data_IF_715338208308
#
_entry.id   IF_715338208308
#
_cell.length_a   1.000
_cell.length_b   1.000
_cell.length_c   1.000
_cell.angle_alpha   90.00
_cell.angle_beta   90.00
_cell.angle_gamma   90.00
#
_symmetry.space_group_name_H-M   'P 1'
#
loop_
_entity.id
_entity.type
_entity.pdbx_description
1 polymer ?
#
# COMPACT_ATOMS: atom_id res chain seq x y z
N UNK A 1 -13.96 10.09 -20.20
CA UNK A 1 -14.95 11.05 -20.09
C UNK A 1 -14.41 12.09 -18.86
N UNK A 2 -14.78 13.37 -18.79
CA UNK A 2 -14.55 14.00 -17.74
C UNK A 2 -15.25 13.85 -16.44
N UNK A 3 -15.03 13.09 -15.45
CA UNK A 3 -16.19 12.81 -14.46
C UNK A 3 -17.24 13.97 -13.99
N UNK A 4 -18.07 14.22 -14.57
CA UNK A 4 -19.24 15.45 -14.13
C UNK A 4 -19.12 15.81 -12.89
N UNK A 5 -18.46 16.58 -12.15
CA UNK A 5 -18.43 17.55 -10.36
C UNK A 5 -19.89 17.25 -10.16
N UNK A 6 -20.33 16.63 -8.98
CA UNK A 6 -21.77 16.74 -8.52
C UNK A 6 -22.05 17.99 -8.01
N UNK A 7 -23.04 18.23 -7.63
CA UNK A 7 -23.92 19.58 -7.35
C UNK A 7 -23.68 20.16 -6.26
N UNK A 8 -23.61 21.58 -5.96
CA UNK A 8 -22.46 22.29 -4.56
C UNK A 8 -23.10 21.91 -3.62
N UNK A 9 -24.53 21.41 -3.39
CA UNK A 9 -25.07 21.02 -2.43
C UNK A 9 -24.48 19.68 -1.78
N UNK A 10 -24.04 18.74 -2.69
CA UNK A 10 -23.60 17.44 -2.50
C UNK A 10 -21.92 17.76 -2.18
N UNK A 11 -21.46 18.45 -3.34
CA UNK A 11 -20.01 18.86 -2.56
C UNK A 11 -19.74 19.04 -1.41
N UNK A 12 -20.57 20.33 -0.32
CA UNK A 12 -20.78 20.79 0.61
C UNK A 12 -21.14 19.40 1.79
N UNK A 13 -22.04 18.22 1.41
CA UNK A 13 -21.93 17.14 2.22
C UNK A 13 -20.60 16.02 2.41
N UNK A 14 -20.32 16.27 0.93
CA UNK A 14 -19.03 15.29 1.11
C UNK A 14 -17.74 16.00 1.75
N UNK A 15 -17.78 17.75 1.49
CA UNK A 15 -16.79 18.11 2.53
C UNK A 15 -16.81 18.04 4.00
N UNK A 16 -18.55 17.69 4.66
CA UNK A 16 -19.13 17.94 5.62
C UNK A 16 -18.15 16.21 6.40
N UNK A 17 -18.87 15.40 5.47
CA UNK A 17 -17.97 13.78 5.62
C UNK A 17 -16.41 13.93 5.92
N UNK A 18 -16.13 14.16 4.93
CA UNK A 18 -14.51 14.52 5.06
C UNK A 18 -13.74 14.79 5.84
N UNK A 19 -14.48 16.23 6.60
CA UNK A 19 -14.06 16.85 7.62
C UNK A 19 -14.35 16.24 9.20
N UNK A 20 -15.49 15.35 9.15
CA UNK A 20 -15.19 14.55 10.29
C UNK A 20 -14.53 13.15 10.36
N UNK A 21 -14.26 12.25 8.73
CA UNK A 21 -13.02 11.37 8.64
C UNK A 21 -11.73 11.97 8.94
N UNK A 22 -11.59 13.33 8.77
CA UNK A 22 -10.19 13.77 9.13
C UNK A 22 -9.91 13.78 10.46
N UNK A 23 -11.07 14.14 11.50
CA UNK A 23 -11.18 14.61 12.78
C UNK A 23 -11.70 12.91 13.54
N UNK A 24 -11.42 12.12 12.59
CA UNK A 24 -12.13 10.79 13.13
C UNK A 24 -11.53 10.33 14.85
N UNK A 25 -12.73 9.81 15.59
CA UNK A 25 -12.02 9.62 17.13
C UNK A 25 -11.04 8.05 17.12
N UNK A 26 -10.08 8.44 17.77
CA UNK A 26 -9.60 6.73 18.29
C UNK A 26 -10.27 5.63 18.12
N UNK A 27 -11.55 5.73 18.66
CA UNK A 27 -12.03 4.55 18.68
C UNK A 27 -12.18 3.18 17.78
N UNK A 28 -12.48 4.41 16.12
CA UNK A 28 -13.10 4.23 15.19
C UNK A 28 -11.87 3.43 14.33
N UNK A 29 -10.55 4.60 14.36
CA UNK A 29 -9.30 4.08 14.23
C UNK A 29 -9.28 2.62 14.67
N UNK A 30 -9.20 2.62 15.86
CA UNK A 30 -9.15 1.20 16.68
C UNK A 30 -9.38 -0.23 16.15
N UNK A 31 -11.39 -0.01 15.55
CA UNK A 31 -12.56 -0.53 15.32
C UNK A 31 -11.67 -0.83 13.61
N UNK A 32 -10.99 0.08 12.92
CA UNK A 32 -10.82 -0.06 11.98
C UNK A 32 -9.37 -1.17 11.44
N UNK A 33 -8.42 -1.13 12.47
CA UNK A 33 -7.34 -1.71 12.78
C UNK A 33 -7.73 -2.75 12.88
N UNK A 34 -8.10 -2.89 14.36
CA UNK A 34 -8.35 -4.73 14.66
C UNK A 34 -9.50 -5.72 13.41
N UNK A 35 -10.56 -4.71 12.96
CA UNK A 35 -11.01 -5.45 11.42
C UNK A 35 -9.97 -6.05 10.41
N UNK A 36 -8.89 -5.25 10.15
CA UNK A 36 -7.81 -5.35 9.41
C UNK A 36 -7.11 -6.34 9.36
N UNK A 37 -6.63 -6.23 10.67
CA UNK A 37 -5.18 -7.19 11.18
C UNK A 37 -5.98 -8.44 11.61
N UNK A 38 -7.32 -8.55 12.20
CA UNK A 38 -8.34 -10.13 11.95
C UNK A 38 -8.81 -10.89 10.36
N UNK A 39 -8.58 -9.62 9.50
CA UNK A 39 -8.81 -10.29 8.02
C UNK A 39 -7.05 -10.98 7.90
N UNK A 40 -6.25 -10.68 8.35
CA UNK A 40 -4.15 -10.98 8.08
C UNK A 40 -4.00 -11.65 9.21
N UNK A 41 -4.00 -12.55 9.19
CA UNK A 41 -2.71 -13.76 9.99
C UNK A 41 -2.00 -13.68 10.28
N UNK A 42 -1.01 -13.21 8.86
CA UNK A 42 0.18 -13.09 8.29
C UNK A 42 1.00 -11.37 9.01
N UNK A 43 -0.55 -10.45 8.97
CA UNK A 43 0.07 -9.51 9.31
C UNK A 43 0.21 -9.18 10.73
N UNK A 44 -1.09 -10.00 11.28
CA UNK A 44 -1.31 -10.06 12.87
C UNK A 44 -0.01 -10.57 13.36
N UNK A 45 0.43 -11.77 12.32
CA UNK A 45 1.54 -12.17 13.58
C UNK A 45 3.09 -11.33 13.46
N UNK A 46 2.84 -10.51 12.97
CA UNK A 46 4.34 -9.99 13.13
C UNK A 46 4.25 -8.17 13.22
N UNK A 47 4.46 -8.34 14.86
CA UNK A 47 3.37 -6.74 15.49
C UNK A 47 4.61 -5.36 14.66
N UNK A 48 5.66 -5.56 13.70
CA UNK A 48 6.56 -4.48 13.42
C UNK A 48 5.54 -3.96 12.24
N UNK A 49 5.05 -5.76 11.01
CA UNK A 49 4.48 -5.33 9.67
C UNK A 49 2.75 -4.41 10.38
N UNK A 50 2.10 -5.46 11.39
CA UNK A 50 0.84 -4.82 12.25
C UNK A 50 1.01 -3.78 12.14
N UNK A 51 2.12 -2.94 13.37
CA UNK A 51 2.29 -1.60 13.14
C UNK A 51 2.20 -0.16 12.03
N UNK A 52 2.96 -0.57 10.64
CA UNK A 52 2.93 -0.24 9.76
C UNK A 52 1.76 -0.06 8.77
N UNK A 53 0.87 -1.19 8.78
CA UNK A 53 -0.44 -1.24 8.48
C UNK A 53 -1.31 -0.35 8.68
N UNK A 54 -1.42 -0.59 10.64
CA UNK A 54 -2.30 0.55 10.77
C UNK A 54 -1.71 1.81 10.57
N UNK A 55 -0.23 2.19 10.48
CA UNK A 55 -0.10 3.74 10.22
C UNK A 55 -0.58 3.86 8.51
N UNK A 56 -0.44 3.09 8.08
CA UNK A 56 -0.32 3.09 6.47
C UNK A 56 -2.28 3.35 6.42
N UNK A 57 -2.63 2.24 7.03
CA UNK A 57 -4.56 2.95 6.89
C UNK A 57 -4.89 4.29 7.58
N UNK A 58 -4.38 5.12 8.64
CA UNK A 58 -4.93 6.09 9.14
C UNK A 58 -4.12 7.29 8.16
N UNK A 59 -3.39 6.95 7.76
CA UNK A 59 -2.49 8.07 6.53
C UNK A 59 -3.25 8.14 5.42
N UNK A 60 -3.96 7.09 4.93
CA UNK A 60 -4.93 6.91 3.53
C UNK A 60 -6.13 7.39 3.99
N UNK A 61 -6.94 6.89 4.91
CA UNK A 61 -8.15 7.81 5.62
C UNK A 61 -8.00 9.53 5.83
N UNK A 62 -6.65 10.06 6.07
CA UNK A 62 -6.43 11.34 6.04
C UNK A 62 -6.25 12.10 4.85
N UNK A 63 -5.81 11.10 4.19
CA UNK A 63 -5.12 11.97 2.96
C UNK A 63 -6.20 11.91 2.25
N UNK A 64 -7.15 10.83 1.67
CA UNK A 64 -8.64 10.82 1.39
C UNK A 64 -10.09 11.77 1.78
N UNK A 65 -9.72 12.34 2.64
CA UNK A 65 -10.39 12.80 3.85
C UNK A 65 -9.62 14.37 3.42
N UNK A 66 -8.65 15.04 3.82
CA UNK A 66 -7.74 16.11 3.36
C UNK A 66 -8.47 16.37 1.99
N UNK A 67 -7.95 15.73 0.84
CA UNK A 67 -7.89 16.00 -0.59
C UNK A 67 -9.49 16.14 -0.65
N UNK A 68 -10.77 15.53 0.46
CA UNK A 68 -12.06 16.24 -0.48
C UNK A 68 -12.63 17.09 0.39
N UNK A 69 -11.89 17.85 1.62
CA UNK A 69 -11.67 18.79 2.10
C UNK A 69 -11.49 20.34 1.54
N UNK A 70 -10.53 20.00 0.75
CA UNK A 70 -10.41 20.86 -0.17
C UNK A 70 -10.92 20.72 -1.90
N UNK A 71 -11.20 19.94 -2.36
CA UNK A 71 -11.80 19.69 -3.54
C UNK A 71 -12.78 18.35 -3.39
N UNK A 72 -14.23 18.86 -3.08
CA UNK A 72 -14.69 17.64 -2.67
C UNK A 72 -15.64 16.87 -4.07
N UNK A 73 -15.29 16.00 -4.01
CA UNK A 73 -16.12 15.16 -5.05
C UNK A 73 -15.31 14.72 -6.22
N UNK A 74 -13.97 15.51 -6.42
CA UNK A 74 -13.26 15.43 -7.24
C UNK A 74 -12.04 13.97 -7.28
N UNK A 75 -11.64 14.26 -8.58
CA UNK A 75 -10.60 12.38 -8.67
C UNK A 75 -9.47 12.68 -7.26
N UNK A 76 -9.71 11.95 -6.34
CA UNK A 76 -8.52 11.83 -5.42
C UNK A 76 -7.38 10.68 -6.29
N UNK A 77 -5.99 11.18 -6.03
CA UNK A 77 -5.04 10.94 -6.42
C UNK A 77 -4.76 9.81 -5.10
N UNK A 78 -3.69 8.81 -5.98
CA UNK A 78 -3.59 7.48 -5.08
C UNK A 78 -1.82 8.39 -3.74
N UNK A 79 -2.67 7.50 -2.92
CA UNK A 79 -1.25 8.34 -1.74
C UNK A 79 0.13 7.39 -2.23
N UNK A 80 0.98 8.35 -2.41
CA UNK A 80 2.27 7.48 -2.88
C UNK A 80 3.41 8.15 -1.68
N UNK A 81 2.67 8.48 -0.18
CA UNK A 81 3.47 8.72 0.87
C UNK A 81 4.37 8.03 1.49
N UNK A 82 5.12 8.13 2.18
CA UNK A 82 6.35 7.57 2.57
C UNK A 82 5.46 6.44 3.72
N UNK A 83 4.19 6.10 4.30
CA UNK A 83 3.65 4.81 5.08
C UNK A 83 3.02 4.44 3.38
N UNK A 84 2.44 4.40 2.90
CA UNK A 84 2.41 2.88 2.28
C UNK A 84 3.59 2.02 1.39
N UNK A 85 4.24 3.67 0.84
CA UNK A 85 5.75 2.51 0.38
C UNK A 85 6.47 1.85 1.62
N UNK A 86 6.45 2.47 2.70
CA UNK A 86 6.89 1.35 3.70
C UNK A 86 6.34 -0.29 3.59
N UNK A 87 5.03 0.26 3.56
CA UNK A 87 4.32 -1.14 3.74
C UNK A 87 5.16 -2.11 2.17
N UNK A 88 5.33 -1.30 1.15
CA UNK A 88 5.68 -2.17 0.09
C UNK A 88 7.11 -2.92 0.67
N UNK A 89 8.25 -2.02 0.84
CA UNK A 89 9.46 -2.60 1.64
C UNK A 89 9.20 -3.60 2.47
N UNK A 90 8.34 -3.44 3.44
CA UNK A 90 8.33 -4.37 4.54
C UNK A 90 7.91 -5.75 4.47
N UNK A 91 7.00 -5.90 3.16
CA UNK A 91 6.51 -7.04 2.19
C UNK A 91 7.80 -7.65 1.89
N UNK A 92 8.14 -6.76 0.92
CA UNK A 92 9.73 -7.20 0.18
C UNK A 92 10.66 -8.25 1.10
N UNK A 93 10.83 -7.45 2.56
CA UNK A 93 11.57 -7.82 3.16
C UNK A 93 11.51 -9.42 3.78
N UNK A 94 10.10 -9.37 3.97
CA UNK A 94 9.59 -10.80 4.80
C UNK A 94 9.01 -11.56 3.57
N UNK A 95 9.74 -11.03 2.14
CA UNK A 95 9.24 -12.27 1.20
C UNK A 95 7.49 -12.65 1.14
N UNK A 96 7.14 -11.65 1.49
CA UNK A 96 5.58 -11.92 1.41
C UNK A 96 5.02 -11.66 0.00
N UNK A 97 5.21 -13.09 -0.44
CA UNK A 97 4.55 -12.37 -1.97
C UNK A 97 3.11 -12.34 -2.23
N UNK A 98 2.08 -12.67 -1.35
CA UNK A 98 0.60 -12.34 -1.63
C UNK A 98 0.23 -10.92 -0.93
N UNK A 99 0.16 -9.85 -1.95
CA UNK A 99 -0.20 -8.82 -1.42
C UNK A 99 -1.27 -8.77 -0.72
N UNK A 100 -1.41 -8.17 0.63
CA UNK A 100 -2.61 -8.53 1.49
C UNK A 100 -4.08 -7.56 0.79
N UNK A 101 -4.35 -7.54 -0.28
CA UNK A 101 -5.56 -7.17 -1.36
C UNK A 101 -6.69 -7.38 0.04
N UNK A 102 -6.92 -8.39 0.68
CA UNK A 102 -8.42 -8.82 1.69
C UNK A 102 -8.13 -8.02 2.79
N UNK A 103 -6.73 -7.50 3.00
CA UNK A 103 -6.73 -6.52 4.57
C UNK A 103 -6.94 -5.20 3.91
N UNK A 104 -6.60 -4.73 2.48
CA UNK A 104 -7.58 -3.80 2.32
C UNK A 104 -8.31 -3.23 1.94
N UNK A 105 -9.43 -4.32 1.46
CA UNK A 105 -10.67 -4.80 1.08
C UNK A 105 -11.67 -4.75 2.80
N UNK A 106 -10.90 -5.12 3.25
CA UNK A 106 -11.89 -5.37 4.85
C UNK A 106 -11.83 -3.57 4.93
N UNK A 107 -10.41 -3.11 5.15
CA UNK A 107 -10.26 -1.59 5.73
C UNK A 107 -11.23 -0.90 4.82
N UNK A 108 -11.52 -0.56 3.83
CA UNK A 108 -12.21 -0.25 2.84
C UNK A 108 -13.88 -0.10 3.19
N UNK A 109 -14.26 -1.50 3.34
CA UNK A 109 -15.76 -2.13 3.94
C UNK A 109 -15.98 -1.46 4.66
N UNK A 110 -14.60 -1.42 5.84
CA UNK A 110 -15.05 -0.76 7.32
C UNK A 110 -15.31 1.11 7.09
N UNK A 111 -14.43 1.46 6.04
CA UNK A 111 -14.38 2.98 6.38
C UNK A 111 -16.02 3.62 5.24
N UNK A 112 -16.03 2.58 4.47
CA UNK A 112 -17.40 2.63 3.59
C UNK A 112 -18.57 2.89 4.54
N UNK A 113 -18.96 1.76 5.61
CA UNK A 113 -19.93 2.02 6.32
C UNK A 113 -19.65 3.19 7.09
N UNK A 114 -18.29 3.50 7.64
CA UNK A 114 -18.58 4.67 8.61
C UNK A 114 -19.27 6.12 7.75
N UNK A 115 -18.26 6.02 6.72
CA UNK A 115 -18.99 7.13 6.13
C UNK A 115 -20.72 7.14 5.75
N UNK A 116 -20.85 6.33 5.37
CA UNK A 116 -22.37 5.56 4.90
C UNK A 116 -22.87 6.40 6.49
N UNK A 117 -22.95 5.84 7.53
CA UNK A 117 -23.68 6.33 9.00
C UNK A 117 -23.26 8.21 8.93
N UNK A 118 -22.20 8.64 8.91
CA UNK A 118 -21.77 10.15 8.98
C UNK A 118 -23.02 10.98 7.91
N UNK A 119 -22.63 9.93 6.08
CA UNK A 119 -23.92 10.73 5.45
C UNK A 119 -25.21 10.69 6.03
N UNK A 120 -25.76 9.58 6.48
CA UNK A 120 -26.91 10.04 7.42
C UNK A 120 -27.35 10.32 8.60
N UNK A 121 -26.10 11.01 9.41
CA UNK A 121 -26.47 12.20 10.10
C UNK A 121 -26.53 13.57 9.79
N UNK A 122 -25.70 13.55 8.43
CA UNK A 122 -25.81 14.93 7.86
C UNK A 122 -27.08 15.43 7.11
N UNK A 123 -27.45 14.11 6.57
CA UNK A 123 -28.55 14.60 5.56
C UNK A 123 -29.52 13.78 5.79
N UNK A 124 -31.05 14.05 5.47
CA UNK A 124 -32.36 13.07 5.49
C UNK A 124 -32.84 13.10 4.04
N UNK A 125 -32.31 14.03 2.99
CA UNK A 125 -32.85 13.88 1.36
C UNK A 125 -32.05 12.72 0.87
N UNK A 126 -33.41 11.51 0.33
CA UNK A 126 -33.20 10.63 -0.12
C UNK A 126 -32.19 10.94 -1.96
N UNK A 127 -32.30 12.24 -2.28
CA UNK A 127 -31.40 12.73 -3.39
C UNK A 127 -29.95 13.29 -3.00
N UNK A 128 -30.24 13.97 -2.10
CA UNK A 128 -28.61 14.29 -1.54
C UNK A 128 -27.93 12.79 -0.85
N UNK A 129 -28.36 11.82 -0.51
CA UNK A 129 -27.85 10.77 0.16
C UNK A 129 -27.55 9.96 -1.02
N UNK A 130 -28.72 9.58 -1.34
CA UNK A 130 -27.86 9.19 -3.21
C UNK A 130 -27.20 9.57 -3.83
N UNK A 131 -26.51 10.83 -4.06
CA UNK A 131 -25.96 11.32 -4.94
C UNK A 131 -24.54 11.60 -4.04
N UNK A 132 -24.02 11.40 -2.78
CA UNK A 132 -23.31 12.08 -1.66
C UNK A 132 -22.38 9.99 -1.63
N UNK A 133 -23.28 9.26 -1.34
CA UNK A 133 -22.69 7.64 -1.43
C UNK A 133 -22.70 7.48 -2.67
N UNK A 134 -23.07 7.47 -3.65
CA UNK A 134 -22.64 7.34 -4.71
C UNK A 134 -21.32 7.69 -5.61
N UNK A 135 -20.91 9.10 -4.67
CA UNK A 135 -19.69 9.93 -5.28
C UNK A 135 -18.75 9.40 -4.20
N UNK A 136 -19.17 9.30 -3.48
CA UNK A 136 -18.12 8.35 -2.18
C UNK A 136 -17.48 7.27 -2.07
N UNK A 137 -18.10 6.28 -2.59
CA UNK A 137 -18.00 4.81 -2.96
C UNK A 137 -17.06 5.06 -4.17
N UNK A 138 -17.57 5.33 -5.28
CA UNK A 138 -16.36 5.61 -6.65
C UNK A 138 -15.39 5.96 -6.11
N UNK A 139 -15.42 7.28 -5.52
CA UNK A 139 -14.15 8.13 -5.05
C UNK A 139 -12.86 6.98 -3.89
N UNK A 140 -13.67 6.33 -3.32
CA UNK A 140 -13.26 5.59 -2.30
C UNK A 140 -12.15 4.24 -2.78
N UNK A 141 -13.36 3.78 -4.16
CA UNK A 141 -12.45 2.56 -4.57
C UNK A 141 -11.41 2.64 -5.77
N UNK A 142 -11.85 3.93 -6.23
CA UNK A 142 -10.47 4.28 -7.02
C UNK A 142 -9.91 4.85 -6.37
N UNK A 143 -9.75 5.69 -5.23
CA UNK A 143 -8.43 6.03 -4.84
C UNK A 143 -8.00 5.15 -4.22
N UNK A 144 -8.39 3.97 -3.80
CA UNK A 144 -7.85 2.28 -2.98
C UNK A 144 -6.78 2.00 -4.12
N UNK A 145 -7.98 1.34 -5.13
CA UNK A 145 -7.58 0.78 -6.26
C UNK A 145 -5.91 1.03 -6.88
N UNK A 146 -5.74 2.77 -6.92
CA UNK A 146 -4.70 3.32 -7.75
C UNK A 146 -3.54 2.91 -6.60
N UNK A 147 -3.96 3.40 -5.23
CA UNK A 147 -3.04 2.86 -4.20
C UNK A 147 -2.09 2.09 -4.49
N UNK A 148 -2.89 0.98 -4.09
CA UNK A 148 -2.57 -0.63 -4.02
C UNK A 148 -1.28 -0.69 -6.06
N UNK A 149 -2.09 -0.36 -7.10
CA UNK A 149 -1.33 -0.26 -8.25
C UNK A 149 -0.19 0.64 -7.94
N UNK A 150 -0.05 1.41 -6.86
CA UNK A 150 1.20 2.39 -6.40
C UNK A 150 2.07 1.54 -5.89
N UNK A 151 1.89 0.84 -4.90
CA UNK A 151 2.03 -0.23 -3.68
C UNK A 151 2.87 -1.39 -4.51
N UNK A 152 2.25 -1.54 -5.61
CA UNK A 152 2.55 -3.28 -6.34
C UNK A 152 3.77 -2.77 -7.34
N UNK A 153 3.41 -1.79 -7.95
CA UNK A 153 4.61 -1.08 -8.62
C UNK A 153 5.98 -0.80 -7.97
N UNK A 154 5.97 -0.25 -6.75
CA UNK A 154 7.09 -0.25 -5.81
C UNK A 154 7.84 -1.46 -5.40
N UNK A 155 6.74 -2.12 -5.09
CA UNK A 155 6.94 -4.04 -4.78
C UNK A 155 8.31 -4.37 -5.69
N UNK A 156 8.02 -4.13 -7.07
CA UNK A 156 8.63 -5.04 -8.36
C UNK A 156 9.70 -3.82 -8.43
N UNK A 157 9.93 -3.05 -8.51
CA UNK A 157 11.22 -2.14 -8.21
C UNK A 157 12.24 -2.50 -7.28
N UNK A 158 11.81 -2.44 -5.93
CA UNK A 158 11.80 -2.88 -4.68
C UNK A 158 12.92 -4.48 -5.26
N UNK A 159 12.20 -5.45 -5.67
CA UNK A 159 12.56 -6.62 -5.73
C UNK A 159 13.87 -6.90 -7.33
N UNK A 160 13.41 -5.62 -7.86
CA UNK A 160 14.40 -5.58 -9.74
C UNK A 160 15.64 -5.14 -8.94
N UNK A 161 15.73 -4.18 -7.95
CA UNK A 161 16.94 -3.82 -7.08
C UNK A 161 17.93 -4.87 -6.43
N UNK A 162 17.51 -5.56 -5.55
CA UNK A 162 17.51 -6.34 -4.70
C UNK A 162 18.21 -7.39 -5.98
N UNK A 163 17.77 -7.59 -7.24
CA UNK A 163 18.07 -8.82 -8.21
C UNK A 163 19.52 -8.40 -8.73
N UNK A 164 19.31 -7.27 -9.01
CA UNK A 164 20.46 -6.47 -10.22
C UNK A 164 21.27 -6.05 -9.03
N UNK A 165 21.20 -5.53 -7.33
CA UNK A 165 22.44 -5.54 -6.81
C UNK A 165 23.02 -7.25 -6.37
N UNK A 166 22.50 -7.86 -6.02
CA UNK A 166 22.71 -9.58 -6.27
C UNK A 166 24.00 -9.72 -7.56
N UNK A 167 22.94 -8.94 -8.45
CA UNK A 167 23.86 -9.79 -9.97
C UNK A 167 24.88 -9.17 -10.35
N UNK A 168 24.79 -7.85 -10.15
CA UNK A 168 26.05 -6.75 -9.99
C UNK A 168 27.39 -7.57 -8.56
N UNK A 169 26.47 -7.80 -7.80
CA UNK A 169 27.40 -8.07 -6.75
C UNK A 169 28.31 -10.01 -7.48
N UNK A 170 27.84 -10.44 -7.92
CA UNK A 170 28.34 -11.95 -8.62
C UNK A 170 28.93 -11.83 -9.46
N UNK A 171 28.76 -10.34 -10.34
CA UNK A 171 29.87 -10.09 -11.53
C UNK A 171 31.05 -9.40 -11.28
N UNK A 172 31.15 -9.16 -10.38
CA UNK A 172 32.08 -8.28 -9.55
C UNK A 172 32.95 -9.40 -8.71
N UNK A 173 32.75 -10.46 -8.44
CA UNK A 173 32.92 -11.25 -7.63
C UNK A 173 33.50 -12.34 -8.68
N UNK A 174 32.87 -12.38 -9.54
CA UNK A 174 33.59 -13.12 -11.21
C UNK A 174 34.90 -12.79 -11.47
N UNK A 175 34.73 -11.32 -11.79
CA UNK A 175 35.37 -10.43 -12.18
C UNK A 175 37.11 -10.58 -11.34
N UNK A 176 36.60 -10.67 -10.21
CA UNK A 176 37.49 -10.51 -8.90
C UNK A 176 38.46 -12.05 -8.84
N UNK A 177 37.61 -12.83 -8.90
CA UNK A 177 38.17 -14.10 -9.15
C UNK A 177 38.75 -14.54 -10.74
N UNK A 178 38.41 -13.77 -12.02
CA UNK A 178 39.16 -13.90 -12.52
C UNK A 178 40.69 -13.41 -13.05
N UNK A 179 40.57 -12.21 -11.91
CA UNK A 179 41.83 -11.29 -12.61
C UNK A 179 42.89 -11.66 -11.25
N UNK A 180 42.82 -12.92 -10.52
CA UNK A 180 43.55 -13.00 -9.45
C UNK A 180 43.63 -12.16 -8.13
N UNK A 181 42.53 -11.34 -7.75
CA UNK A 181 42.33 -10.85 -6.86
C UNK A 181 42.33 -11.68 -5.58
N UNK A 182 42.83 -10.93 -4.02
CA UNK A 182 43.09 -12.22 -2.90
C UNK A 182 41.53 -11.82 -2.43
N UNK A 183 40.73 -12.68 -2.76
CA UNK A 183 39.00 -12.87 -2.28
C UNK A 183 39.28 -13.88 -1.25
N UNK A 184 38.75 -14.18 -0.11
CA UNK A 184 38.31 -15.72 0.54
C UNK A 184 37.06 -16.27 -0.37
N UNK A 185 37.89 -17.65 -0.29
CA UNK A 185 37.22 -18.71 -1.56
C UNK A 185 35.41 -18.09 -0.09
N UNK A 186 35.42 -18.39 1.14
CA UNK A 186 34.35 -18.66 1.30
C UNK A 186 33.05 -17.07 1.47
N UNK A 187 33.86 -15.76 1.26
CA UNK A 187 33.11 -15.02 0.41
C UNK A 187 33.09 -14.95 -0.91
N UNK A 188 33.47 -15.59 -2.16
CA UNK A 188 33.26 -15.87 -2.70
C UNK A 188 32.39 -16.52 -3.11
N UNK A 189 32.15 -17.78 -3.23
CA UNK A 189 30.88 -18.60 -2.82
C UNK A 189 29.72 -18.20 -2.15
N UNK A 190 30.44 -17.35 -1.15
CA UNK A 190 28.67 -16.48 -0.82
C UNK A 190 27.86 -15.37 -1.35
N UNK A 191 28.84 -14.71 -2.04
CA UNK A 191 28.54 -13.98 -3.11
C UNK A 191 28.01 -14.44 -3.89
N UNK A 192 28.42 -15.62 -4.57
CA UNK A 192 28.27 -16.50 -5.68
C UNK A 192 26.80 -17.33 -5.69
N UNK A 193 26.54 -17.29 -4.48
CA UNK A 193 25.58 -18.57 -4.30
C UNK A 193 25.77 -19.88 -4.62
N UNK A 194 27.25 -20.33 -5.06
CA UNK A 194 27.47 -21.70 -5.70
C UNK A 194 29.20 -21.59 -5.37
N UNK A 195 29.18 -22.68 -4.57
CA UNK A 195 30.42 -23.60 -4.57
C UNK A 195 31.12 -23.49 -5.46
N UNK A 196 32.63 -23.27 -5.18
CA UNK A 196 33.90 -23.40 -6.08
C UNK A 196 34.82 -24.57 -5.73
N UNK A 197 34.09 -25.42 -5.41
CA UNK A 197 34.95 -26.79 -4.84
C UNK A 197 34.02 -27.76 -5.64
N UNK A 198 34.52 -29.01 -6.03
CA UNK A 198 34.41 -30.03 -6.29
C UNK A 198 34.32 -30.15 -8.30
N UNK A 199 34.01 -30.92 -8.94
CA UNK A 199 33.79 -30.76 -9.90
C UNK A 199 32.83 -30.52 -10.78
N UNK A 200 33.05 -29.20 -11.75
CA UNK A 200 32.40 -28.25 -12.43
C UNK A 200 31.92 -28.59 -13.67
N UNK A 201 30.52 -28.61 -14.32
CA UNK A 201 30.65 -29.03 -15.83
C UNK A 201 30.02 -27.87 -16.49
N UNK A 202 31.16 -27.17 -17.34
CA UNK A 202 30.82 -26.12 -18.34
C UNK A 202 30.38 -26.65 -19.64
N UNK A 203 29.54 -25.74 -20.51
CA UNK A 203 29.20 -25.92 -21.52
C UNK A 203 29.93 -24.83 -22.48
N UNK A 204 30.43 -24.92 -23.40
CA UNK A 204 30.27 -24.14 -24.32
C UNK A 204 29.52 -23.48 -25.54
N UNK A 205 29.06 -22.91 -25.64
CA UNK A 205 27.86 -22.61 -26.58
C UNK A 205 28.15 -21.37 -27.62
#
# INVERSE_FOLDING_TARGET
MAEELPSPRVRELIRQCAQIVVGARPEWLEELDQAVLAASPVIAADPELAAAVSRSNRANLFFWGTANVRDPGAPVPPNTGPEPLTIARELVRRGIDAFPLDAYRVGEGVAWRRLMEIAFELTSDPAELHDVLQTCSRSISAFVDATLAGIAAQIELERDELTRGSLAERRETVTLLLEGAPIPRDRAEHRLGYALTGSHTAAVI
#
